data_IF_066137366656
#
_entry.id   IF_066137366656
#
_cell.length_a   1.000
_cell.length_b   1.000
_cell.length_c   1.000
_cell.angle_alpha   90.00
_cell.angle_beta   90.00
_cell.angle_gamma   90.00
#
_symmetry.space_group_name_H-M   'P 1'
#
loop_
_entity.id
_entity.type
_entity.pdbx_description
1 polymer ?
#
# COMPACT_ATOMS: atom_id res chain seq x y z
N UNK A 1 21.27 -8.47 -8.71
CA UNK A 1 21.33 -8.34 -7.43
C UNK A 1 21.55 -7.27 -6.77
N UNK A 2 22.44 -6.18 -7.55
CA UNK A 2 23.55 -5.50 -6.84
C UNK A 2 22.64 -3.86 -6.34
N UNK A 3 21.38 -3.86 -7.01
CA UNK A 3 20.45 -2.53 -6.91
C UNK A 3 19.85 -2.09 -5.70
N UNK A 4 19.79 -2.73 -4.86
CA UNK A 4 19.50 -2.82 -3.15
C UNK A 4 20.33 -2.28 -1.96
N UNK A 5 19.93 -0.86 -1.38
CA UNK A 5 20.81 -0.05 -0.20
C UNK A 5 19.74 -0.41 0.77
N UNK A 6 20.39 -1.49 1.67
CA UNK A 6 20.21 -2.12 2.81
C UNK A 6 20.52 -1.24 4.07
N UNK A 7 19.78 -1.00 5.25
CA UNK A 7 20.29 0.15 6.01
C UNK A 7 19.49 -0.82 7.32
N UNK A 8 20.45 -1.54 8.36
CA UNK A 8 20.52 -2.24 9.78
C UNK A 8 19.35 -0.91 10.69
N UNK A 9 18.29 -0.67 11.25
CA UNK A 9 18.56 0.40 11.90
C UNK A 9 17.58 -0.05 13.73
N UNK A 10 18.19 -1.55 13.82
CA UNK A 10 18.05 -1.53 15.24
C UNK A 10 16.40 -1.89 15.64
N UNK A 11 15.38 -1.40 15.06
CA UNK A 11 14.00 -1.47 14.89
C UNK A 11 13.37 -2.34 14.04
N UNK A 12 12.27 -3.17 14.78
CA UNK A 12 11.57 -4.26 13.01
C UNK A 12 10.45 -2.98 12.25
N UNK A 13 10.58 -3.01 11.43
CA UNK A 13 9.70 -1.64 10.22
C UNK A 13 8.44 -2.28 9.98
N UNK A 14 7.65 -1.74 10.41
CA UNK A 14 5.94 -2.32 10.24
C UNK A 14 5.51 -1.73 8.58
N UNK A 15 6.18 -0.50 8.72
CA UNK A 15 5.52 0.39 7.65
C UNK A 15 6.61 1.26 6.93
N UNK A 16 6.63 1.43 5.30
CA UNK A 16 7.58 2.27 4.94
C UNK A 16 6.87 2.98 4.35
N UNK A 17 6.68 4.17 3.67
CA UNK A 17 6.30 5.41 2.65
C UNK A 17 6.98 6.23 2.38
N UNK A 18 7.10 6.44 0.61
CA UNK A 18 8.07 7.48 0.08
C UNK A 18 6.95 9.02 0.57
N UNK A 19 7.40 9.51 0.38
CA UNK A 19 7.33 11.20 0.64
C UNK A 19 6.60 11.31 -1.21
N UNK A 20 5.25 11.64 -0.77
CA UNK A 20 5.16 12.23 -2.53
C UNK A 20 5.82 13.21 -2.95
N UNK A 21 6.39 13.49 -4.33
CA UNK A 21 7.02 14.63 -4.91
C UNK A 21 5.93 15.35 -5.60
N UNK A 22 5.70 16.34 -5.80
CA UNK A 22 4.85 17.33 -6.60
C UNK A 22 5.20 16.72 -7.97
N UNK A 23 3.89 16.84 -9.07
CA UNK A 23 4.27 16.16 -10.26
C UNK A 23 4.59 17.16 -11.40
N UNK A 24 5.52 17.80 -10.86
CA UNK A 24 5.71 18.57 -11.52
C UNK A 24 7.80 18.31 -11.56
N UNK A 25 8.30 17.65 -10.62
CA UNK A 25 9.35 17.69 -10.59
C UNK A 25 10.13 16.31 -11.48
N UNK A 26 11.09 16.91 -11.69
CA UNK A 26 11.67 16.00 -12.43
C UNK A 26 12.96 15.10 -11.97
N UNK A 27 12.55 14.62 -10.51
CA UNK A 27 13.72 13.99 -9.21
C UNK A 27 12.58 12.96 -8.85
N UNK A 28 13.29 12.08 -8.58
CA UNK A 28 12.68 10.98 -8.20
C UNK A 28 12.66 11.18 -6.86
N UNK A 29 11.67 10.81 -5.73
CA UNK A 29 11.89 10.71 -4.32
C UNK A 29 13.12 10.52 -3.43
N UNK A 30 13.53 11.48 -2.19
CA UNK A 30 14.63 11.25 -1.94
C UNK A 30 14.17 11.51 -0.40
N UNK A 31 13.01 11.44 -0.03
CA UNK A 31 12.77 11.47 1.39
C UNK A 31 11.56 10.20 1.35
N UNK A 32 11.56 9.27 3.00
CA UNK A 32 10.56 8.12 3.30
C UNK A 32 10.04 8.23 4.21
N UNK A 33 9.01 7.54 4.97
CA UNK A 33 9.12 7.43 6.41
C UNK A 33 9.29 6.07 7.09
N UNK A 34 9.70 5.55 7.99
CA UNK A 34 9.00 4.28 8.55
C UNK A 34 8.31 4.68 9.60
N UNK A 35 7.36 3.15 9.95
CA UNK A 35 6.92 3.21 11.47
C UNK A 35 7.49 2.01 12.07
N UNK A 36 8.11 1.87 13.32
CA UNK A 36 8.29 0.60 13.53
C UNK A 36 7.13 -0.42 14.91
N UNK A 37 7.67 -1.33 15.26
CA UNK A 37 6.02 -2.28 15.82
C UNK A 37 7.27 -3.57 16.99
N UNK A 38 6.39 -3.83 17.55
CA UNK A 38 7.03 -4.78 18.10
C UNK A 38 8.41 -4.52 19.32
N UNK A 39 8.55 -3.55 19.67
CA UNK A 39 9.46 -2.46 20.40
C UNK A 39 9.23 -1.93 21.77
N UNK A 40 10.22 -1.94 22.67
CA UNK A 40 9.99 -1.54 23.75
C UNK A 40 9.47 -0.18 23.67
N UNK A 41 10.53 0.73 22.62
CA UNK A 41 9.89 2.00 22.44
C UNK A 41 9.69 2.13 20.47
N UNK A 42 8.47 2.08 20.36
CA UNK A 42 8.40 2.04 18.73
C UNK A 42 8.15 4.16 18.42
N UNK A 43 8.63 4.07 17.09
CA UNK A 43 8.82 5.38 16.15
C UNK A 43 8.16 6.04 15.48
N UNK A 44 7.97 6.87 14.72
CA UNK A 44 7.99 7.13 13.26
C UNK A 44 9.27 7.79 13.28
N UNK A 45 9.82 7.43 11.80
CA UNK A 45 11.35 7.95 11.56
C UNK A 45 11.09 8.48 10.46
N UNK A 46 11.72 9.56 10.11
CA UNK A 46 11.89 10.07 8.42
C UNK A 46 13.31 10.04 8.12
N UNK A 47 13.53 9.45 6.82
CA UNK A 47 15.15 9.41 6.57
C UNK A 47 15.55 10.43 5.10
N UNK A 48 16.58 10.39 4.70
CA UNK A 48 16.84 10.71 3.35
C UNK A 48 17.74 9.99 2.81
N UNK A 49 17.08 9.64 1.18
CA UNK A 49 18.23 8.88 0.37
C UNK A 49 18.87 9.87 -0.99
N UNK A 50 19.57 10.32 -0.67
CA UNK A 50 20.16 11.55 -1.53
C UNK A 50 21.44 11.57 -1.59
N UNK A 51 21.75 12.19 -2.93
CA UNK A 51 23.23 12.20 -3.20
C UNK A 51 23.83 13.19 -2.70
N UNK A 52 23.76 13.46 -1.92
CA UNK A 52 24.84 14.66 -1.10
C UNK A 52 26.47 14.58 -1.88
N UNK A 53 26.60 15.44 -2.88
CA UNK A 53 27.80 15.06 -3.58
C UNK A 53 28.95 15.68 -2.85
N UNK A 54 29.25 14.86 -1.32
CA UNK A 54 30.03 15.10 -0.53
C UNK A 54 30.54 13.49 -0.04
N UNK A 55 31.49 12.79 0.54
CA UNK A 55 31.69 11.79 1.25
C UNK A 55 31.70 12.58 2.16
N UNK A 56 30.46 11.69 2.89
CA UNK A 56 30.26 11.84 4.55
C UNK A 56 31.79 11.58 5.53
N UNK A 57 32.16 12.69 6.50
CA UNK A 57 33.35 12.59 7.05
C UNK A 57 33.43 11.37 7.43
N UNK A 58 32.67 9.99 7.83
CA UNK A 58 32.46 8.87 8.37
C UNK A 58 32.25 7.57 7.13
N UNK A 59 32.91 8.21 5.85
CA UNK A 59 33.21 7.18 4.42
C UNK A 59 31.48 6.32 3.92
N UNK A 60 30.48 6.71 4.34
CA UNK A 60 29.08 6.70 4.38
C UNK A 60 29.18 6.06 2.33
N UNK A 61 28.41 4.87 2.18
CA UNK A 61 28.25 4.45 0.26
C UNK A 61 27.09 5.38 0.08
N UNK A 62 27.31 6.26 -1.47
CA UNK A 62 26.45 6.72 -2.13
C UNK A 62 24.58 5.96 -1.97
N UNK A 63 23.94 6.67 -1.72
CA UNK A 63 22.61 5.91 -1.70
C UNK A 63 22.21 5.28 -0.30
N UNK A 64 23.21 5.28 0.91
CA UNK A 64 22.48 4.95 2.11
C UNK A 64 21.42 5.72 2.52
N UNK A 65 20.43 4.74 3.51
CA UNK A 65 19.40 6.31 3.86
C UNK A 65 19.69 6.41 4.91
N UNK A 66 19.65 7.43 5.36
CA UNK A 66 20.25 8.67 6.55
C UNK A 66 19.24 8.96 7.22
N UNK A 67 18.75 8.51 8.66
CA UNK A 67 18.14 9.52 9.76
C UNK A 67 17.96 11.10 9.65
N UNK A 68 17.05 11.31 9.64
CA UNK A 68 16.77 13.16 9.43
C UNK A 68 16.49 13.33 11.17
N UNK A 69 14.47 13.05 11.25
CA UNK A 69 14.36 12.85 12.83
C UNK A 69 13.59 11.32 12.99
N UNK A 70 13.40 11.51 14.34
CA UNK A 70 12.19 10.63 14.58
C UNK A 70 11.40 11.18 15.96
N UNK A 71 10.08 10.70 16.22
CA UNK A 71 9.68 11.11 16.98
C UNK A 71 9.10 9.63 17.80
N UNK A 72 8.52 9.83 18.92
CA UNK A 72 8.00 8.55 19.42
C UNK A 72 6.72 7.95 19.59
N UNK A 73 6.53 7.21 19.33
CA UNK A 73 4.88 6.65 19.05
C UNK A 73 4.83 5.28 19.67
N UNK A 74 3.01 5.54 20.43
CA UNK A 74 2.40 5.17 21.70
C UNK A 74 2.00 3.97 21.25
N UNK A 75 2.52 2.65 21.54
CA UNK A 75 1.38 1.55 20.82
C UNK A 75 2.22 1.35 19.19
N UNK A 76 2.01 0.28 18.92
CA UNK A 76 2.87 -0.25 17.17
C UNK A 76 2.24 0.58 16.51
N UNK A 77 2.94 0.78 15.29
CA UNK A 77 2.73 1.42 14.35
C UNK A 77 2.27 0.58 13.70
N UNK A 78 0.24 0.29 13.41
CA UNK A 78 -0.14 -0.41 12.39
C UNK A 78 -0.37 -0.59 11.37
N UNK A 79 -0.75 1.21 10.88
CA UNK A 79 -0.25 1.61 9.01
C UNK A 79 0.05 2.75 9.41
N UNK A 80 0.48 3.53 8.49
CA UNK A 80 1.61 4.79 8.09
C UNK A 80 0.64 5.34 6.52
N UNK A 81 0.66 6.57 6.53
CA UNK A 81 0.13 7.24 4.92
C UNK A 81 0.96 9.05 5.43
N UNK A 82 1.44 8.96 4.08
CA UNK A 82 1.31 10.26 4.07
C UNK A 82 0.68 10.99 3.40
N UNK A 83 -0.35 12.47 4.36
CA UNK A 83 -1.23 12.74 4.09
C UNK A 83 -1.01 14.15 2.92
N UNK A 84 0.00 14.71 2.74
CA UNK A 84 0.65 15.62 2.16
C UNK A 84 1.79 15.42 1.87
N UNK A 85 2.85 16.62 1.78
CA UNK A 85 4.42 16.31 1.48
C UNK A 85 4.87 17.24 3.20
N UNK A 86 4.01 17.45 4.21
CA UNK A 86 4.63 17.65 5.41
C UNK A 86 3.87 16.91 6.59
N UNK A 87 2.83 16.43 6.26
CA UNK A 87 2.26 15.62 7.57
C UNK A 87 2.09 13.83 7.15
N UNK A 88 2.29 13.51 8.16
CA UNK A 88 2.35 11.95 8.31
C UNK A 88 1.07 11.53 9.03
N UNK A 89 0.15 10.60 8.77
CA UNK A 89 -0.97 10.30 9.41
C UNK A 89 0.08 8.40 9.85
N UNK A 90 -0.53 8.00 10.96
CA UNK A 90 0.01 7.28 11.73
C UNK A 90 -1.60 6.31 12.33
N UNK A 91 -1.74 5.28 12.27
CA UNK A 91 -2.63 4.59 13.26
C UNK A 91 -1.93 3.59 14.31
N UNK A 92 -2.15 3.35 15.05
CA UNK A 92 -1.67 2.91 16.78
C UNK A 92 -2.72 1.55 16.65
N UNK A 93 -1.95 0.22 17.72
CA UNK A 93 -2.48 -0.84 18.35
C UNK A 93 -3.18 0.19 19.15
N UNK A 94 -2.98 1.03 19.56
CA UNK A 94 -3.89 1.49 20.91
C UNK A 94 -5.59 2.03 20.46
N UNK A 95 -5.68 2.04 19.29
CA UNK A 95 -6.78 2.66 18.63
C UNK A 95 -6.48 4.27 18.10
N UNK A 96 -5.25 4.97 18.50
CA UNK A 96 -5.21 5.97 18.59
C UNK A 96 -4.96 6.35 17.25
N UNK A 97 -5.21 7.75 16.73
CA UNK A 97 -5.09 7.98 15.02
C UNK A 97 -4.46 9.33 15.16
N UNK A 98 -2.99 9.09 14.76
CA UNK A 98 -2.43 10.42 14.68
C UNK A 98 -1.52 11.32 13.30
N UNK A 99 -1.95 12.74 13.58
CA UNK A 99 -1.09 13.27 12.58
C UNK A 99 -0.23 14.07 12.67
N UNK A 100 1.18 13.76 12.26
CA UNK A 100 2.49 14.08 12.77
C UNK A 100 2.68 15.53 11.77
N UNK A 101 3.44 16.45 12.20
CA UNK A 101 4.03 17.32 11.21
C UNK A 101 5.42 16.99 11.01
N UNK A 102 6.23 16.70 10.00
CA UNK A 102 7.63 17.11 9.82
C UNK A 102 8.11 18.62 9.25
N UNK A 103 8.71 19.05 10.06
CA UNK A 103 9.39 20.75 9.44
C UNK A 103 10.87 20.39 9.23
N UNK A 104 10.76 20.58 8.15
CA UNK A 104 11.58 20.87 7.19
C UNK A 104 13.16 21.60 7.71
N UNK A 105 12.83 22.48 8.28
CA UNK A 105 13.64 23.65 8.32
C UNK A 105 14.77 23.18 9.28
N UNK A 106 14.14 22.55 10.61
CA UNK A 106 14.92 21.84 11.77
C UNK A 106 14.73 20.77 12.07
N UNK A 107 14.15 19.66 10.56
CA UNK A 107 14.31 18.67 10.63
C UNK A 107 13.94 18.04 11.98
N UNK A 108 12.64 18.13 12.24
CA UNK A 108 12.33 17.67 13.89
C UNK A 108 10.31 17.13 13.37
N UNK A 109 9.99 16.19 14.15
CA UNK A 109 8.36 15.82 13.80
C UNK A 109 7.67 16.35 15.16
N UNK A 110 6.57 16.80 15.30
CA UNK A 110 5.73 17.48 15.97
C UNK A 110 4.28 16.37 15.97
N UNK A 111 3.72 16.37 16.57
CA UNK A 111 2.06 16.35 16.78
C UNK A 111 1.43 17.08 16.29
N UNK A 112 0.69 16.50 15.48
CA UNK A 112 -0.19 18.02 14.42
C UNK A 112 -1.28 18.05 14.97
N UNK A 113 -2.19 16.85 15.49
CA UNK A 113 -3.43 16.31 15.94
C UNK A 113 -3.38 14.94 16.14
N UNK A 114 -4.55 14.43 16.77
CA UNK A 114 -4.32 13.09 17.68
C UNK A 114 -5.90 12.82 18.08
N UNK A 115 -6.50 11.32 17.30
CA UNK A 115 -7.72 11.67 17.70
C UNK A 115 -7.79 9.76 18.59
N UNK A 116 -7.54 10.51 19.73
CA UNK A 116 -7.06 9.10 21.13
C UNK A 116 -8.07 7.93 21.04
N UNK A 117 -9.22 7.92 20.55
CA UNK A 117 -10.30 7.00 20.52
C UNK A 117 -10.94 6.90 19.40
N UNK A 118 -10.25 7.23 18.57
CA UNK A 118 -10.41 6.53 16.78
C UNK A 118 -10.91 4.69 17.12
N UNK A 119 -10.80 4.20 17.99
CA UNK A 119 -10.96 3.09 17.82
C UNK A 119 -10.92 2.26 19.33
N UNK A 120 -11.88 1.49 19.53
CA UNK A 120 -12.26 1.04 20.95
C UNK A 120 -13.25 0.90 21.33
N UNK A 121 -13.17 -0.60 22.31
CA UNK A 121 -13.98 -1.43 22.49
C UNK A 121 -14.78 -0.74 23.74
N UNK A 122 -16.34 -1.15 23.82
CA UNK A 122 -16.92 -0.30 25.27
C UNK A 122 -17.62 -1.83 25.77
N UNK A 123 -17.06 -1.87 27.11
CA UNK A 123 -17.27 -2.54 27.80
C UNK A 123 -18.60 -2.16 28.74
N UNK A 124 -19.62 -2.99 28.26
CA UNK A 124 -21.27 -2.73 29.04
C UNK A 124 -20.48 -2.62 30.70
N UNK A 125 -20.12 -3.59 31.16
CA UNK A 125 -19.77 -3.46 32.94
C UNK A 125 -19.07 -2.56 33.66
N UNK A 126 -17.92 -1.82 32.93
CA UNK A 126 -17.49 -0.91 33.31
C UNK A 126 -17.06 0.10 32.33
N UNK A 127 -16.69 1.70 32.64
CA UNK A 127 -16.71 3.04 32.22
C UNK A 127 -15.51 3.20 31.78
N UNK A 128 -14.69 2.09 31.52
CA UNK A 128 -13.57 1.97 31.37
C UNK A 128 -13.77 1.44 29.38
N UNK A 129 -12.90 1.79 28.68
CA UNK A 129 -12.87 2.24 27.26
C UNK A 129 -11.76 1.19 26.83
N UNK A 130 -11.36 -0.11 26.66
CA UNK A 130 -10.73 -1.08 25.83
C UNK A 130 -10.29 0.03 24.72
N UNK A 131 -8.65 -0.18 24.31
CA UNK A 131 -8.13 0.01 22.87
C UNK A 131 -8.62 -0.80 22.00
N UNK A 132 -9.26 -0.68 21.24
CA UNK A 132 -8.90 -1.49 19.72
C UNK A 132 -8.27 -0.69 18.86
N UNK A 133 -7.19 -2.06 17.83
CA UNK A 133 -6.37 -1.64 17.00
C UNK A 133 -6.73 -0.60 15.77
N UNK A 134 -6.61 0.18 15.62
CA UNK A 134 -6.28 0.53 14.23
C UNK A 134 -5.75 0.12 13.04
N UNK A 135 -6.33 -0.59 12.22
CA UNK A 135 -5.13 -1.64 11.38
C UNK A 135 -5.36 -1.38 10.40
N UNK A 136 -5.84 0.18 9.12
CA UNK A 136 -5.67 0.63 8.34
C UNK A 136 -6.18 1.88 8.60
N UNK A 137 -5.02 2.80 7.59
CA UNK A 137 -5.47 4.21 7.75
C UNK A 137 -5.42 4.49 5.46
N UNK A 138 -6.32 5.22 5.65
CA UNK A 138 -5.94 6.09 3.69
C UNK A 138 -6.44 7.50 4.03
N UNK A 139 -5.49 8.43 3.04
CA UNK A 139 -5.43 9.77 2.66
C UNK A 139 -6.09 9.95 1.31
N UNK A 140 -7.08 11.21 1.31
CA UNK A 140 -7.28 11.36 -0.16
C UNK A 140 -7.96 13.03 0.55
N UNK A 141 -6.88 13.67 0.98
CA UNK A 141 -6.82 15.21 1.12
C UNK A 141 -8.29 16.12 0.74
N UNK A 142 -9.00 16.55 1.78
CA UNK A 142 -8.79 16.96 3.43
C UNK A 142 -8.91 15.72 3.94
N UNK A 143 -9.47 14.43 3.49
CA UNK A 143 -9.93 13.40 3.99
C UNK A 143 -9.61 12.39 4.94
N UNK A 144 -9.54 11.46 5.93
CA UNK A 144 -8.84 10.28 6.52
C UNK A 144 -9.54 9.54 6.47
N UNK A 145 -9.54 8.04 5.79
CA UNK A 145 -10.62 7.10 6.26
C UNK A 145 -9.61 6.30 7.43
N UNK A 146 -10.03 5.06 8.31
CA UNK A 146 -9.67 4.61 9.24
C UNK A 146 -10.56 3.81 9.63
N UNK A 147 -10.27 2.01 9.76
CA UNK A 147 -10.87 0.80 10.24
C UNK A 147 -9.72 0.43 11.22
N UNK A 148 -10.44 -0.62 11.82
CA UNK A 148 -10.15 -1.36 12.89
C UNK A 148 -11.05 -2.44 13.35
N UNK A 149 -10.10 -3.11 14.74
CA UNK A 149 -10.63 -4.66 15.16
C UNK A 149 -12.25 -4.39 15.63
N UNK A 150 -12.42 -3.18 16.04
CA UNK A 150 -13.50 -2.86 16.79
C UNK A 150 -14.82 -3.12 15.63
N UNK A 151 -14.44 -2.68 14.51
CA UNK A 151 -15.33 -3.10 13.46
C UNK A 151 -15.87 -1.72 12.49
N UNK A 152 -15.23 -0.96 13.55
CA UNK A 152 -15.58 0.79 13.53
C UNK A 152 -15.12 1.01 11.62
N UNK A 153 -15.75 1.63 10.74
CA UNK A 153 -15.31 2.82 9.87
C UNK A 153 -15.28 4.70 10.54
N UNK A 154 -14.30 5.46 10.28
CA UNK A 154 -14.26 6.52 10.99
C UNK A 154 -13.82 7.10 9.24
N UNK A 155 -14.89 8.43 8.86
CA UNK A 155 -14.19 9.44 8.04
C UNK A 155 -13.74 10.72 9.12
N UNK A 156 -12.48 10.96 8.99
CA UNK A 156 -11.93 12.15 9.79
C UNK A 156 -11.74 13.36 8.12
N UNK A 157 -11.51 14.11 9.03
CA UNK A 157 -11.41 15.41 8.20
C UNK A 157 -9.78 16.14 9.25
N UNK A 158 -9.07 16.34 8.85
CA UNK A 158 -7.75 17.21 9.03
C UNK A 158 -7.98 18.08 10.16
N UNK A 159 -9.02 18.58 9.48
CA UNK A 159 -9.29 20.26 10.38
C UNK A 159 -10.38 19.61 11.64
N UNK A 160 -10.57 19.54 11.63
CA UNK A 160 -11.70 18.61 12.50
C UNK A 160 -11.69 17.92 13.53
N UNK A 161 -11.81 18.66 14.85
CA UNK A 161 -11.28 17.30 16.66
C UNK A 161 -12.48 16.14 16.37
N UNK A 162 -13.44 15.92 16.23
CA UNK A 162 -14.62 14.61 15.77
C UNK A 162 -14.15 14.67 14.39
N UNK A 163 -14.57 13.13 14.45
CA UNK A 163 -14.94 12.00 13.25
C UNK A 163 -16.17 13.11 12.73
N UNK A 164 -16.04 13.77 11.11
CA UNK A 164 -17.20 14.10 10.24
C UNK A 164 -18.12 12.77 10.26
N UNK A 165 -18.08 11.60 9.93
CA UNK A 165 -18.96 10.48 10.42
C UNK A 165 -18.22 9.25 11.09
N UNK A 166 -19.08 8.34 11.64
CA UNK A 166 -18.39 7.12 12.12
C UNK A 166 -19.58 6.50 11.83
N UNK A 167 -19.20 5.07 11.07
CA UNK A 167 -19.87 3.88 10.84
C UNK A 167 -19.37 2.77 11.96
N UNK A 168 -20.81 2.78 12.98
CA UNK A 168 -20.49 2.02 14.22
C UNK A 168 -21.16 0.22 13.70
N UNK A 169 -20.28 -0.57 14.72
CA UNK A 169 -20.73 -1.67 13.89
C UNK A 169 -20.86 -2.14 12.44
N UNK A 170 -19.78 -1.93 11.71
CA UNK A 170 -19.88 -2.12 10.04
C UNK A 170 -19.45 -3.38 10.07
N UNK A 171 -18.87 -4.02 11.03
CA UNK A 171 -18.47 -5.29 10.53
C UNK A 171 -18.26 -5.96 11.90
N UNK A 172 -19.02 -7.46 11.82
CA UNK A 172 -18.60 -8.32 13.35
C UNK A 172 -17.32 -9.07 13.08
N UNK A 173 -16.59 -8.93 11.94
CA UNK A 173 -15.68 -9.49 11.84
C UNK A 173 -13.74 -8.31 12.25
N UNK A 174 -12.93 -8.23 12.24
CA UNK A 174 -11.86 -7.46 12.44
C UNK A 174 -11.68 -7.06 10.58
N UNK A 175 -11.52 -5.63 10.61
CA UNK A 175 -11.25 -5.21 9.75
C UNK A 175 -9.89 -4.75 9.05
N UNK A 176 -9.19 -5.69 8.39
CA UNK A 176 -7.72 -5.22 8.39
C UNK A 176 -7.07 -4.29 7.17
N UNK A 177 -7.84 -3.99 6.46
CA UNK A 177 -7.82 -2.77 5.22
C UNK A 177 -8.21 -2.33 4.88
N UNK A 178 -8.17 -0.99 4.54
CA UNK A 178 -9.18 0.07 3.20
C UNK A 178 -8.40 0.56 2.20
N UNK A 179 -9.14 0.27 1.26
CA UNK A 179 -9.21 1.79 -0.03
C UNK A 179 -10.29 2.38 -0.22
N UNK A 180 -9.84 3.55 -1.40
CA UNK A 180 -10.68 4.91 -1.21
C UNK A 180 -10.97 3.90 -3.01
N UNK A 181 -12.16 3.81 -3.55
CA UNK A 181 -12.63 3.10 -4.98
C UNK A 181 -12.87 4.63 -5.42
N UNK A 182 -13.59 5.40 -4.96
CA UNK A 182 -14.34 7.03 -5.63
C UNK A 182 -13.85 7.94 -3.97
N UNK A 183 -13.88 8.99 -4.57
CA UNK A 183 -13.88 10.47 -2.98
C UNK A 183 -14.85 10.05 -1.90
N UNK A 184 -16.36 9.62 -2.09
CA UNK A 184 -17.04 8.85 -1.64
C UNK A 184 -16.82 8.05 -0.63
N UNK A 185 -16.51 6.86 -1.53
CA UNK A 185 -16.85 5.37 -2.00
C UNK A 185 -15.46 4.38 -1.41
N UNK A 186 -15.50 3.61 -0.28
CA UNK A 186 -14.31 2.91 -0.22
C UNK A 186 -14.64 1.04 -0.03
N UNK A 187 -13.44 0.67 -0.09
CA UNK A 187 -13.56 -0.42 -0.09
C UNK A 187 -12.51 -1.38 1.36
N UNK A 188 -13.39 -2.07 1.90
CA UNK A 188 -13.32 -2.65 3.30
C UNK A 188 -12.45 -4.32 3.14
N UNK A 189 -11.30 -4.82 3.80
CA UNK A 189 -11.03 -6.04 3.61
C UNK A 189 -11.16 -6.51 5.08
N UNK A 190 -11.31 -7.73 5.35
CA UNK A 190 -11.64 -8.69 7.19
C UNK A 190 -11.17 -9.92 6.94
N UNK A 191 -11.17 -10.19 7.90
CA UNK A 191 -10.46 -11.55 9.19
C UNK A 191 -11.50 -13.04 8.08
N UNK A 192 -12.16 -12.80 7.42
CA UNK A 192 -13.27 -13.73 6.73
C UNK A 192 -13.20 -14.13 5.46
N UNK A 193 -12.36 -13.20 4.68
CA UNK A 193 -12.26 -12.92 3.37
C UNK A 193 -13.37 -11.98 2.61
N UNK A 194 -13.83 -11.20 3.01
CA UNK A 194 -14.98 -10.59 2.42
C UNK A 194 -14.31 -8.94 2.43
N UNK A 195 -14.80 -8.87 1.20
CA UNK A 195 -14.26 -7.16 0.77
C UNK A 195 -15.89 -6.75 0.20
N UNK A 196 -16.09 -5.36 1.15
CA UNK A 196 -17.37 -4.47 1.69
C UNK A 196 -17.25 -3.04 1.07
N UNK A 197 -18.41 -2.75 0.33
CA UNK A 197 -18.25 -1.61 -0.05
C UNK A 197 -19.09 -0.74 0.66
N UNK A 198 -18.67 0.93 0.59
CA UNK A 198 -19.25 1.85 1.63
C UNK A 198 -19.37 2.98 0.67
N UNK A 199 -20.54 3.52 0.82
CA UNK A 199 -20.50 4.79 0.08
C UNK A 199 -20.66 6.43 1.74
N UNK A 200 -20.05 6.85 2.06
CA UNK A 200 -20.18 7.89 2.98
C UNK A 200 -21.40 8.71 3.10
N UNK A 201 -22.31 8.99 1.63
CA UNK A 201 -23.52 9.43 1.50
C UNK A 201 -24.87 8.86 2.01
N UNK A 202 -24.52 7.16 1.51
CA UNK A 202 -25.84 6.59 2.54
C UNK A 202 -25.84 6.51 4.21
N UNK A 203 -27.21 6.84 4.66
CA UNK A 203 -27.53 7.22 5.77
C UNK A 203 -27.45 5.66 6.53
N UNK A 204 -27.58 4.65 5.84
CA UNK A 204 -27.70 3.15 6.42
C UNK A 204 -26.21 3.01 6.84
N UNK A 205 -25.81 2.38 8.01
CA UNK A 205 -24.15 1.96 8.61
C UNK A 205 -24.44 -0.04 7.48
N UNK A 206 -24.73 0.22 6.35
CA UNK A 206 -24.51 -1.46 5.48
C UNK A 206 -23.73 -1.04 4.53
N UNK A 207 -23.34 -1.95 4.17
CA UNK A 207 -22.65 -2.07 3.00
C UNK A 207 -23.30 -2.24 1.74
N UNK A 208 -22.67 -1.28 0.50
CA UNK A 208 -23.59 -1.39 -0.38
C UNK A 208 -23.44 -2.68 -1.57
N UNK A 209 -22.03 -3.37 -1.22
CA UNK A 209 -21.98 -4.45 -2.00
C UNK A 209 -20.96 -5.25 -1.37
N UNK A 210 -20.91 -6.75 -1.32
CA UNK A 210 -20.30 -7.52 -0.97
C UNK A 210 -19.82 -8.79 -1.58
N UNK A 211 -18.04 -9.11 -1.75
CA UNK A 211 -17.76 -9.78 -2.48
C UNK A 211 -16.51 -10.69 -1.59
N UNK A 212 -16.65 -12.22 -1.80
CA UNK A 212 -16.26 -13.16 -1.00
C UNK A 212 -15.96 -14.50 -1.70
N UNK A 213 -14.29 -15.15 -1.76
CA UNK A 213 -14.20 -16.43 -2.33
C UNK A 213 -15.37 -17.04 -1.73
N UNK A 214 -15.97 -17.59 -3.02
CA UNK A 214 -17.05 -19.23 -2.19
C UNK A 214 -16.12 -20.34 -1.55
N UNK A 215 -16.76 -20.88 -0.41
CA UNK A 215 -16.25 -21.32 0.33
C UNK A 215 -15.23 -21.19 1.28
N UNK A 216 -13.88 -21.04 1.03
CA UNK A 216 -13.01 -20.63 2.31
C UNK A 216 -12.82 -19.52 2.85
N UNK A 217 -13.26 -19.39 4.22
CA UNK A 217 -13.33 -17.85 4.52
C UNK A 217 -11.71 -17.64 4.94
N UNK A 218 -11.01 -17.73 4.07
CA UNK A 218 -9.07 -17.08 4.66
C UNK A 218 -9.28 -15.48 4.58
N UNK A 219 -8.78 -15.42 5.72
CA UNK A 219 -8.66 -13.79 5.89
C UNK A 219 -7.63 -12.91 4.84
N UNK A 220 -8.26 -11.55 4.55
CA UNK A 220 -7.23 -10.85 3.93
C UNK A 220 -7.02 -9.73 4.74
N UNK A 221 -6.02 -9.44 4.61
CA UNK A 221 -5.29 -8.49 4.68
C UNK A 221 -4.60 -7.32 3.80
N UNK A 222 -4.15 -7.14 2.81
CA UNK A 222 -4.33 -6.68 1.76
C UNK A 222 -5.23 -6.13 0.86
N UNK A 223 -5.27 -4.66 0.74
CA UNK A 223 -6.22 -4.16 -0.67
C UNK A 223 -5.53 -2.89 -1.14
N UNK A 224 -5.65 -2.71 -2.57
CA UNK A 224 -5.37 -1.37 -3.28
C UNK A 224 -5.92 -1.41 -4.51
N UNK A 225 -6.42 -0.32 -5.11
CA UNK A 225 -6.83 -0.21 -6.32
C UNK A 225 -6.32 0.56 -7.01
N UNK A 226 -6.77 -0.12 -8.54
CA UNK A 226 -5.40 0.25 -9.56
C UNK A 226 -5.95 1.93 -9.95
N UNK A 227 -4.65 2.34 -10.28
CA UNK A 227 -4.96 4.00 -9.73
C UNK A 227 -5.86 4.60 -11.39
N UNK A 228 -5.95 4.07 -12.78
CA UNK A 228 -6.56 4.65 -13.64
C UNK A 228 -8.04 3.76 -13.48
N UNK A 229 -8.18 3.11 -12.84
CA UNK A 229 -9.52 2.01 -12.80
C UNK A 229 -9.94 1.46 -11.96
N UNK A 230 -10.70 2.83 -11.41
CA UNK A 230 -11.54 2.55 -9.69
C UNK A 230 -12.12 0.95 -9.75
N UNK A 231 -12.70 0.27 -10.53
CA UNK A 231 -13.36 -1.07 -10.69
C UNK A 231 -12.54 -1.86 -10.17
N UNK A 232 -11.21 -1.89 -10.60
CA UNK A 232 -9.95 -2.84 -10.06
C UNK A 232 -9.51 -2.73 -8.97
N UNK A 233 -9.61 -3.97 -7.92
CA UNK A 233 -8.45 -4.16 -6.71
C UNK A 233 -7.93 -5.42 -6.59
N UNK A 234 -7.25 -5.24 -6.16
CA UNK A 234 -5.89 -6.01 -5.57
C UNK A 234 -5.74 -6.50 -4.36
N UNK A 235 -6.03 -7.76 -3.62
CA UNK A 235 -6.17 -8.29 -2.61
C UNK A 235 -5.18 -9.43 -1.99
N UNK A 236 -4.44 -9.50 -1.00
CA UNK A 236 -3.68 -10.28 -0.59
C UNK A 236 -3.98 -10.84 0.61
N UNK A 237 -4.02 -12.67 0.59
CA UNK A 237 -4.70 -13.09 2.12
C UNK A 237 -3.67 -13.66 2.87
N UNK A 238 -4.13 -14.77 3.88
CA UNK A 238 -3.25 -15.18 4.63
C UNK A 238 -2.95 -16.92 4.21
N UNK A 239 -3.36 -16.57 3.00
CA UNK A 239 -2.68 -18.07 2.07
C UNK A 239 -1.64 -17.52 1.16
N UNK A 240 -1.20 -16.15 1.25
CA UNK A 240 -0.36 -16.07 -0.07
C UNK A 240 -0.80 -15.96 -1.32
N UNK A 241 -2.47 -15.95 -1.35
CA UNK A 241 -2.67 -15.45 -2.70
C UNK A 241 -2.58 -14.28 -2.67
N UNK A 242 -2.65 -13.89 -4.43
CA UNK A 242 -3.14 -12.47 -4.91
C UNK A 242 -4.40 -13.16 -5.61
N UNK A 243 -5.27 -11.92 -5.22
CA UNK A 243 -6.68 -12.07 -6.40
C UNK A 243 -7.16 -10.76 -6.64
N UNK A 244 -7.33 -10.95 -8.07
CA UNK A 244 -7.88 -9.51 -8.68
C UNK A 244 -9.29 -9.35 -9.15
N UNK A 245 -10.20 -8.81 -8.56
CA UNK A 245 -11.59 -8.29 -8.63
C UNK A 245 -11.68 -6.76 -9.15
N UNK A 246 -12.56 -7.41 -10.19
CA UNK A 246 -13.74 -5.91 -10.98
C UNK A 246 -14.94 -5.96 -10.10
N UNK A 247 -15.11 -4.87 -9.34
CA UNK A 247 -16.43 -4.31 -8.77
C UNK A 247 -17.40 -4.43 -9.08
N UNK A 248 -17.40 -4.47 -10.30
CA UNK A 248 -18.45 -4.18 -11.18
C UNK A 248 -19.11 -5.83 -11.86
N UNK A 249 -18.61 -6.77 -11.77
CA UNK A 249 -18.68 -8.15 -12.03
C UNK A 249 -18.42 -9.42 -11.09
N UNK A 250 -19.55 -9.55 -10.56
CA UNK A 250 -19.84 -10.48 -9.48
C UNK A 250 -19.45 -10.57 -8.05
N UNK A 251 -19.46 -11.32 -7.40
CA UNK A 251 -18.97 -11.81 -6.17
C UNK A 251 -18.22 -12.29 -6.13
N UNK A 252 -17.07 -12.95 -6.95
CA UNK A 252 -16.24 -13.27 -7.12
C UNK A 252 -14.74 -12.61 -7.64
N UNK A 253 -13.29 -13.16 -7.85
CA UNK A 253 -12.43 -12.49 -7.97
C UNK A 253 -12.32 -13.23 -9.88
N UNK A 254 -11.66 -11.98 -10.61
CA UNK A 254 -11.50 -12.38 -12.06
C UNK A 254 -10.51 -13.37 -11.91
N UNK A 255 -9.26 -13.39 -11.16
CA UNK A 255 -8.00 -13.97 -11.04
C UNK A 255 -7.79 -14.24 -10.01
N UNK A 256 -7.04 -15.40 -9.19
CA UNK A 256 -6.69 -15.92 -8.26
C UNK A 256 -4.95 -16.54 -8.46
N UNK A 257 -4.38 -15.96 -7.97
CA UNK A 257 -2.76 -16.55 -8.18
C UNK A 257 -1.67 -16.26 -7.33
N UNK A 258 -1.55 -18.14 -7.78
CA UNK A 258 -0.56 -18.32 -6.40
C UNK A 258 0.91 -17.52 -6.46
N UNK A 259 0.82 -16.21 -5.27
CA UNK A 259 2.24 -15.27 -4.95
C UNK A 259 3.24 -16.07 -4.02
N UNK A 260 2.51 -16.43 -2.84
CA UNK A 260 3.51 -16.40 -1.73
C UNK A 260 3.35 -17.48 -0.93
N UNK A 261 4.05 -18.30 -0.05
CA UNK A 261 4.12 -19.02 0.75
C UNK A 261 2.96 -19.36 2.26
N UNK A 262 3.15 -17.75 2.53
CA UNK A 262 3.05 -17.37 3.57
C UNK A 262 1.98 -16.04 3.64
N UNK A 263 1.69 -15.35 4.88
CA UNK A 263 0.61 -14.12 4.57
C UNK A 263 1.09 -13.01 3.83
N UNK A 264 0.40 -12.51 2.68
CA UNK A 264 0.25 -11.11 2.07
C UNK A 264 0.42 -10.24 3.01
N UNK A 265 1.31 -8.98 3.23
CA UNK A 265 1.40 -8.12 3.95
C UNK A 265 0.58 -6.89 3.39
N UNK A 266 1.30 -6.30 1.79
CA UNK A 266 0.93 -5.30 1.03
C UNK A 266 1.09 -5.61 -0.35
N UNK A 267 0.03 -5.19 -1.04
CA UNK A 267 0.12 -4.82 -2.32
C UNK A 267 -0.02 -3.70 -3.17
N UNK A 268 0.58 -3.18 -3.75
CA UNK A 268 0.71 -1.83 -4.60
C UNK A 268 0.69 -2.18 -6.42
N UNK A 269 -0.49 -1.21 -6.18
CA UNK A 269 -0.06 -1.20 -7.93
C UNK A 269 1.21 -0.16 -7.89
N UNK A 270 1.99 -0.27 -8.90
CA UNK A 270 2.21 0.79 -9.33
C UNK A 270 1.70 2.17 -9.47
N UNK A 271 1.88 3.91 -9.10
CA UNK A 271 1.02 4.57 -9.13
C UNK A 271 0.90 4.88 -10.60
N UNK A 272 2.37 5.36 -11.69
CA UNK A 272 2.30 5.53 -12.79
C UNK A 272 1.64 4.54 -13.37
N UNK A 273 2.63 3.30 -13.55
CA UNK A 273 2.50 2.55 -14.52
C UNK A 273 1.64 1.59 -13.81
N UNK A 274 0.70 1.46 -13.97
CA UNK A 274 0.18 -0.40 -13.38
C UNK A 274 0.42 -1.43 -13.81
N UNK A 275 0.55 -1.46 -14.88
CA UNK A 275 1.32 -2.45 -16.02
C UNK A 275 1.90 -3.54 -14.52
N UNK A 276 2.60 -2.88 -13.88
CA UNK A 276 3.59 -3.43 -12.70
C UNK A 276 2.32 -3.06 -11.25
N UNK A 277 2.75 -4.23 -10.31
CA UNK A 277 2.28 -4.40 -9.31
C UNK A 277 3.74 -5.01 -8.63
N UNK A 278 3.55 -4.70 -7.43
CA UNK A 278 4.75 -5.28 -6.15
C UNK A 278 3.69 -5.91 -4.90
N UNK A 279 4.18 -6.89 -4.13
CA UNK A 279 3.73 -7.82 -3.14
C UNK A 279 4.70 -7.94 -2.32
N UNK A 280 4.59 -7.61 -1.37
CA UNK A 280 5.20 -8.65 -0.40
C UNK A 280 5.10 -9.50 1.24
N UNK A 281 5.53 -10.41 1.73
CA UNK A 281 5.06 -11.55 2.55
C UNK A 281 5.84 -11.67 3.77
N UNK A 282 4.76 -12.25 4.88
CA UNK A 282 5.83 -12.91 5.74
C UNK A 282 6.71 -13.86 5.44
N UNK A 283 6.68 -14.22 4.23
CA UNK A 283 7.57 -15.66 4.01
C UNK A 283 9.07 -14.81 3.83
N UNK A 284 9.01 -13.87 3.74
CA UNK A 284 10.57 -12.96 3.57
C UNK A 284 11.03 -12.49 1.90
N UNK A 285 9.40 -12.47 0.97
CA UNK A 285 9.87 -12.16 0.09
C UNK A 285 8.67 -11.22 -0.44
N UNK A 286 9.65 -10.31 -1.84
CA UNK A 286 8.90 -8.77 -2.53
C UNK A 286 8.84 -9.50 -3.78
N UNK A 287 7.80 -9.30 -4.41
CA UNK A 287 7.97 -9.94 -5.61
C UNK A 287 7.47 -8.77 -6.29
N UNK A 288 7.96 -8.51 -7.69
CA UNK A 288 7.46 -7.85 -8.88
C UNK A 288 6.80 -8.07 -9.66
N UNK A 289 5.55 -7.99 -10.20
CA UNK A 289 4.61 -8.66 -10.94
C UNK A 289 4.91 -7.33 -12.04
N UNK A 290 5.00 -8.05 -13.91
CA UNK A 290 4.74 -7.11 -15.00
C UNK A 290 3.99 -7.57 -15.69
N UNK A 291 2.64 -7.00 -16.65
CA UNK A 291 1.75 -7.19 -17.08
C UNK A 291 2.33 -6.63 -18.72
N UNK A 292 3.26 -5.94 -18.49
CA UNK A 292 3.45 -5.26 -20.03
C UNK A 292 4.22 -5.52 -21.58
N UNK A 293 4.21 -7.27 -20.87
CA UNK A 293 5.05 -7.67 -22.16
C UNK A 293 4.27 -8.40 -23.03
N UNK A 294 4.24 -7.02 -23.70
CA UNK A 294 3.19 -7.35 -25.50
C UNK A 294 4.92 -8.43 -26.15
N UNK A 295 4.95 -9.79 -26.36
CA UNK A 295 5.41 -9.82 -27.84
C UNK A 295 5.14 -9.29 -28.98
N UNK A 296 6.20 -8.01 -29.13
CA UNK A 296 6.76 -8.11 -30.45
C UNK A 296 6.40 -9.38 -31.39
N UNK A 297 5.47 -9.58 -32.53
CA UNK A 297 5.78 -10.68 -33.05
C UNK A 297 6.45 -10.20 -34.00
N UNK A 298 7.67 -10.34 -33.78
CA UNK A 298 8.77 -10.38 -34.93
C UNK A 298 7.74 -10.19 -36.43
N UNK A 299 8.35 -9.34 -36.97
CA UNK A 299 7.45 -9.74 -38.84
C UNK A 299 8.40 -10.32 -39.04
N UNK A 300 8.14 -11.75 -39.48
CA UNK A 300 9.21 -12.87 -39.81
C UNK A 300 9.19 -12.18 -41.33
N UNK A 301 10.13 -11.39 -41.63
CA UNK A 301 10.07 -10.99 -43.02
C UNK A 301 10.87 -11.85 -43.65
N UNK A 302 10.35 -13.00 -44.05
CA UNK A 302 10.50 -13.92 -45.08
C UNK A 302 9.44 -14.55 -46.16
N UNK A 303 8.95 -13.89 -47.14
CA UNK A 303 8.70 -13.91 -48.36
C UNK A 303 9.15 -13.04 -49.25
N UNK A 304 9.16 -13.14 -50.58
CA UNK A 304 10.10 -12.80 -51.49
C UNK A 304 9.04 -11.73 -52.38
N UNK A 305 9.28 -10.33 -52.63
CA UNK A 305 9.06 -9.67 -53.80
C UNK A 305 7.48 -9.23 -53.58
N UNK A 306 7.68 -7.83 -54.02
CA UNK A 306 6.34 -6.78 -54.20
C UNK A 306 5.80 -5.72 -53.62
N UNK A 307 5.97 -4.50 -53.94
CA UNK A 307 5.76 -3.28 -53.62
C UNK A 307 4.25 -2.88 -53.04
N UNK A 308 3.98 -2.82 -52.29
CA UNK A 308 2.97 -1.54 -51.86
C UNK A 308 2.64 -1.04 -50.47
N UNK A 309 3.20 0.42 -50.22
CA UNK A 309 2.75 1.58 -49.19
C UNK A 309 1.53 1.21 -48.76
N UNK A 310 0.74 0.98 -47.20
CA UNK A 310 -0.39 1.22 -46.54
C UNK A 310 0.14 1.67 -45.46
N UNK A 311 0.22 2.75 -45.22
CA UNK A 311 -0.36 3.45 -43.30
C UNK A 311 -1.45 2.87 -43.64
N UNK A 312 -1.19 1.80 -42.09
CA UNK A 312 -2.73 2.01 -41.39
C UNK A 312 -2.94 2.52 -40.39
N UNK A 313 -3.71 3.63 -40.34
CA UNK A 313 -4.50 3.86 -39.30
C UNK A 313 -4.85 3.04 -38.09
N UNK A 314 -4.12 3.36 -37.28
CA UNK A 314 -4.82 2.85 -35.92
C UNK A 314 -6.15 3.31 -35.58
N UNK A 315 -7.43 3.08 -36.18
CA UNK A 315 -8.38 3.47 -35.30
C UNK A 315 -9.06 3.05 -34.27
N UNK A 316 -9.20 4.16 -33.21
CA UNK A 316 -9.56 3.95 -32.03
C UNK A 316 -11.08 3.25 -31.71
N UNK A 317 -10.87 2.38 -31.28
CA UNK A 317 -12.55 1.49 -30.18
C UNK A 317 -12.15 0.26 -30.22
N UNK A 318 -11.16 -0.13 -29.28
CA UNK A 318 -11.19 -0.95 -28.41
C UNK A 318 -11.10 -0.90 -26.39
N UNK A 319 -12.13 -0.92 -26.17
CA UNK A 319 -12.54 -0.93 -24.53
C UNK A 319 -10.80 -1.56 -24.54
N UNK A 320 -9.77 -0.94 -23.78
CA UNK A 320 -8.62 -1.84 -23.26
C UNK A 320 -9.00 -2.68 -22.14
N UNK A 321 -9.55 -3.97 -21.74
CA UNK A 321 -9.56 -4.30 -20.75
C UNK A 321 -8.21 -4.54 -20.45
N UNK A 322 -7.85 -4.13 -19.01
CA UNK A 322 -6.71 -4.32 -17.67
C UNK A 322 -6.15 -5.34 -18.41
N UNK A 323 -4.62 -5.92 -18.26
CA UNK A 323 -4.42 -6.82 -18.73
C UNK A 323 -4.47 -7.91 -17.61
N UNK A 324 -4.57 -7.50 -16.29
CA UNK A 324 -5.33 -7.80 -14.85
C UNK A 324 -6.38 -8.46 -15.01
N UNK A 325 -7.54 -8.42 -15.33
CA UNK A 325 -7.99 -8.68 -16.05
C UNK A 325 -8.67 -9.72 -17.09
N UNK A 326 -7.49 -9.71 -17.53
CA UNK A 326 -7.58 -10.69 -19.32
C UNK A 326 -6.66 -12.10 -18.61
N UNK A 327 -7.90 -13.06 -19.04
CA UNK A 327 -7.75 -14.71 -18.85
C UNK A 327 -7.55 -15.36 -20.12
N UNK A 328 -6.48 -14.71 -21.04
CA UNK A 328 -5.94 -15.33 -22.14
C UNK A 328 -4.56 -15.52 -22.12
N UNK A 329 -4.56 -17.17 -21.81
CA UNK A 329 -3.65 -17.97 -21.49
C UNK A 329 -1.92 -17.69 -22.35
N UNK A 330 -2.42 -17.26 -24.10
CA UNK A 330 -1.49 -17.42 -25.17
C UNK A 330 -1.06 -15.84 -25.36
N UNK A 331 -2.01 -14.65 -24.54
CA UNK A 331 -1.11 -13.27 -24.52
C UNK A 331 -0.80 -12.56 -23.14
N UNK A 332 -1.15 -12.95 -22.20
CA UNK A 332 -1.21 -12.51 -20.98
C UNK A 332 0.26 -13.17 -20.02
N UNK A 333 1.18 -13.20 -21.04
CA UNK A 333 2.34 -14.04 -19.96
C UNK A 333 3.15 -12.72 -19.16
N UNK A 334 2.24 -13.13 -17.39
CA UNK A 334 2.72 -12.44 -16.63
C UNK A 334 4.59 -12.67 -15.89
N UNK A 335 5.34 -11.54 -15.91
CA UNK A 335 6.55 -12.15 -15.33
C UNK A 335 6.58 -11.43 -13.78
N UNK A 336 7.82 -12.23 -13.15
CA UNK A 336 7.64 -12.28 -11.68
C UNK A 336 8.76 -12.28 -11.04
N UNK A 337 9.53 -11.50 -10.75
CA UNK A 337 10.49 -11.29 -9.98
C UNK A 337 10.90 -11.02 -8.27
N UNK A 338 11.42 -12.15 -7.82
CA UNK A 338 12.09 -11.96 -6.03
C UNK A 338 12.56 -10.73 -6.45
N UNK A 339 12.77 -9.42 -5.10
CA UNK A 339 13.46 -8.23 -6.07
C UNK A 339 14.62 -8.26 -4.93
N UNK A 340 13.93 -9.07 -3.55
CA UNK A 340 14.87 -8.85 -2.00
C UNK A 340 15.73 -10.00 -1.84
N UNK A 341 16.65 -10.53 -1.28
CA UNK A 341 17.90 -11.21 -1.22
C UNK A 341 16.80 -12.86 -0.98
N UNK A 342 17.15 -13.88 -0.83
CA UNK A 342 16.65 -15.01 -0.37
C UNK A 342 16.88 -15.19 1.37
N UNK A 343 16.06 -15.24 2.04
CA UNK A 343 16.17 -16.06 3.29
C UNK A 343 16.08 -14.58 4.06
N UNK A 344 15.57 -13.34 3.76
CA UNK A 344 15.06 -12.14 4.69
C UNK A 344 14.15 -12.79 6.03
N UNK A 345 13.99 -12.43 6.77
CA UNK A 345 12.68 -12.02 7.77
C UNK A 345 11.35 -11.41 7.09
N UNK A 346 10.13 -11.92 7.64
CA UNK A 346 8.58 -10.74 6.89
C UNK A 346 9.11 -9.72 6.57
N UNK A 347 8.80 -9.51 5.18
CA UNK A 347 8.88 -7.91 4.63
C UNK A 347 7.41 -7.48 4.72
N UNK A 348 7.66 -6.39 6.22
CA UNK A 348 6.04 -6.10 6.23
C UNK A 348 5.47 -5.20 5.56
N UNK A 349 6.49 -4.22 4.51
CA UNK A 349 5.70 -2.88 4.03
C UNK A 349 6.65 -2.63 3.16
N UNK A 350 5.76 -2.43 1.61
CA UNK A 350 6.82 -1.86 0.60
C UNK A 350 5.99 -0.65 0.13
N UNK A 351 6.70 0.44 -0.34
CA UNK A 351 6.35 1.57 -1.50
C UNK A 351 6.87 2.05 -1.95
N UNK A 352 6.64 1.89 -3.38
CA UNK A 352 7.25 2.50 -4.71
C UNK A 352 6.45 3.63 -5.29
N UNK A 353 7.33 4.31 -5.70
CA UNK A 353 7.16 5.84 -6.50
C UNK A 353 8.12 5.95 -7.31
N UNK A 354 7.95 6.31 -8.76
CA UNK A 354 8.69 6.67 -9.81
C UNK A 354 9.74 5.41 -10.10
N UNK A 355 11.14 5.32 -10.40
CA UNK A 355 11.69 3.89 -10.25
C UNK A 355 12.21 3.68 -8.71
N UNK A 356 11.98 3.92 -7.76
CA UNK A 356 12.44 4.02 -6.16
C UNK A 356 11.36 3.07 -5.49
N UNK A 357 11.71 1.93 -4.68
CA UNK A 357 11.26 1.00 -3.66
C UNK A 357 11.73 1.27 -2.73
N UNK A 358 10.71 1.47 -1.26
CA UNK A 358 11.24 1.41 -0.18
C UNK A 358 10.44 0.04 0.41
N UNK A 359 11.39 -0.80 1.24
CA UNK A 359 10.72 -1.91 2.04
C UNK A 359 11.38 -2.01 3.38
N UNK A 360 10.11 -2.29 4.38
CA UNK A 360 11.04 -3.17 5.68
C UNK A 360 10.75 -4.25 5.80
N UNK A 361 11.38 -4.82 7.01
CA UNK A 361 11.61 -5.99 7.62
C UNK A 361 11.85 -6.26 8.91
N UNK A 362 11.12 -7.43 9.32
CA UNK A 362 11.75 -8.10 10.85
C UNK A 362 13.33 -8.36 11.27
N UNK A 363 13.84 -8.24 10.09
CA UNK A 363 15.03 -8.23 10.24
C UNK A 363 15.94 -6.85 10.65
N UNK A 364 15.12 -6.18 11.00
CA UNK A 364 14.81 -5.21 11.59
C UNK A 364 16.07 -4.12 10.34
N UNK A 365 15.57 -3.96 9.68
CA UNK A 365 16.31 -3.67 7.89
C UNK A 365 15.36 -2.93 7.08
N UNK A 366 16.00 -1.78 6.44
CA UNK A 366 15.02 -1.11 5.64
C UNK A 366 15.71 -1.52 3.97
N UNK A 367 15.27 -1.87 3.06
CA UNK A 367 16.05 -2.05 1.74
C UNK A 367 15.17 -0.84 0.62
N UNK A 368 16.26 0.18 0.10
CA UNK A 368 16.08 0.74 -0.98
C UNK A 368 16.82 0.54 -2.35
N UNK A 369 15.56 0.86 -3.54
CA UNK A 369 16.34 0.82 -4.73
C UNK A 369 15.64 1.86 -4.87
N UNK A 370 16.85 2.52 -6.02
CA UNK A 370 16.15 3.85 -6.63
C UNK A 370 16.15 3.64 -8.07
N UNK A 371 16.53 3.07 -9.00
CA UNK A 371 16.66 2.45 -9.77
C UNK A 371 15.83 0.81 -10.46
N UNK A 372 14.54 0.84 -10.02
CA UNK A 372 13.89 -0.55 -10.67
C UNK A 372 13.68 -0.50 -12.23
N UNK A 373 13.76 0.28 -12.54
CA UNK A 373 13.37 0.29 -14.47
C UNK A 373 14.80 0.59 -15.09
N UNK A 374 16.38 0.31 -14.50
CA UNK A 374 17.26 1.16 -14.73
C UNK A 374 17.99 -0.05 -16.30
#
# INVERSE_FOLDING_TARGET
MEDFSAKFVSQKISKTRWRPVPAAALQPPELFATGSWDNEENKISVWSVGDFGSLGPNGEYQGEPQLLCDIRHHGDVMDMQFFDQERIVAASSTGSVTIFRHHQNNQTLSINQRWERAHYHVDPDTPFYGGASCTGVICNNPEIVTVGEDGRINLFRADHREAVRTIENADSSTLHAVTFLRTTEILTVNSIGQLKIWDFRQQRNEPSQIFSLTGDRIPLHCVDRHPNQQHIVATGGQDGMLSIWDVRQGSMPVSLLNAHEAEMWEVHFHPSNPDHLFTCSEDGSLWHWDTSTDVSEKPSFFHQGGRSTTLLSHTANQSVISAWLSNNPTKDRMEITNLVPNQTLSVNSLDVLGPCLVCGTDAEAIYVNRHLFA
#
